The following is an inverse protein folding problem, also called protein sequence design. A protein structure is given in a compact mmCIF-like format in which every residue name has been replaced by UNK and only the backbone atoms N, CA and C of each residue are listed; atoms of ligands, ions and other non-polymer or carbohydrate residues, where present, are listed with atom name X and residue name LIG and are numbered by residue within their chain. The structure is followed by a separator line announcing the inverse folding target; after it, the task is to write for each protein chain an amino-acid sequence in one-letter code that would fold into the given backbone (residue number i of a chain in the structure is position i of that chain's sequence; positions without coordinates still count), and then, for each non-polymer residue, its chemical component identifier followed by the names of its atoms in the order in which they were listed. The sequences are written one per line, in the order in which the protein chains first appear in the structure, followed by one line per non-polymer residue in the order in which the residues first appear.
data_IF_449561252691
#
_entry.id   IF_449561252691
#
_cell.length_a   1.000
_cell.length_b   1.000
_cell.length_c   1.000
_cell.angle_alpha   90.00
_cell.angle_beta   90.00
_cell.angle_gamma   90.00
#
_symmetry.space_group_name_H-M   'P 1'
#
loop_
_entity.id
_entity.type
_entity.pdbx_description
1 polymer ?
#
# COMPACT_ATOMS: atom_id res chain seq x y z
N UNK A 1 13.30 19.20 -4.09
CA UNK A 1 12.05 18.56 -4.67
C UNK A 1 11.35 17.45 -3.34
N UNK A 2 10.37 17.69 -3.41
CA UNK A 2 9.27 16.86 -2.67
C UNK A 2 8.75 15.63 -2.97
N UNK A 3 9.19 14.58 -2.02
CA UNK A 3 8.73 12.87 -2.24
C UNK A 3 7.05 13.10 -2.11
N UNK A 4 6.50 12.68 -3.18
CA UNK A 4 4.79 12.19 -2.84
C UNK A 4 4.97 10.77 -3.08
N UNK A 5 3.75 10.47 -2.90
CA UNK A 5 3.28 9.00 -2.81
C UNK A 5 2.95 8.39 -3.77
N UNK A 6 3.65 8.87 -4.92
CA UNK A 6 3.57 8.27 -6.14
C UNK A 6 4.69 7.90 -6.90
N UNK A 7 5.91 8.04 -5.85
CA UNK A 7 7.56 8.13 -6.00
C UNK A 7 7.90 6.78 -5.36
N UNK A 8 7.00 6.07 -4.60
CA UNK A 8 7.05 5.04 -3.94
C UNK A 8 6.92 3.84 -3.91
N UNK A 9 7.28 2.58 -3.79
CA UNK A 9 6.55 1.74 -3.69
C UNK A 9 5.32 1.43 -3.39
N UNK A 10 4.46 0.61 -3.56
CA UNK A 10 3.22 0.98 -3.21
C UNK A 10 3.21 0.10 -1.53
N UNK A 11 3.87 -1.04 -1.51
CA UNK A 11 3.36 -1.95 -0.64
C UNK A 11 4.20 -1.44 0.23
N UNK A 12 5.05 -0.95 0.21
CA UNK A 12 6.20 -0.23 1.31
C UNK A 12 5.55 0.69 1.88
N UNK A 13 4.96 1.94 1.00
CA UNK A 13 4.33 2.85 1.57
C UNK A 13 3.35 2.27 2.70
N UNK A 14 2.13 0.98 2.29
CA UNK A 14 1.07 0.84 2.63
C UNK A 14 1.62 0.57 3.81
N UNK A 15 1.89 -1.10 3.96
CA UNK A 15 2.66 -1.24 5.55
C UNK A 15 3.02 -0.22 6.43
N UNK A 16 3.61 0.57 5.99
CA UNK A 16 4.07 1.69 6.68
C UNK A 16 2.98 2.59 7.25
N UNK A 17 1.84 2.88 6.27
CA UNK A 17 0.62 3.69 6.60
C UNK A 17 -0.34 3.01 7.37
N UNK A 18 -0.02 1.75 7.27
CA UNK A 18 -1.04 0.76 8.20
C UNK A 18 -0.16 0.78 9.71
N UNK A 19 1.35 0.49 10.10
CA UNK A 19 1.85 0.24 11.05
C UNK A 19 1.63 1.68 11.91
N UNK A 20 1.34 2.85 11.49
CA UNK A 20 1.62 4.09 11.93
C UNK A 20 -0.12 4.42 12.37
N UNK A 21 -0.89 3.64 11.90
CA UNK A 21 -2.42 4.04 12.02
C UNK A 21 -2.57 2.70 13.26
N UNK A 22 -1.61 2.16 13.14
CA UNK A 22 -2.11 0.92 14.28
C UNK A 22 -1.00 1.34 15.77
N UNK A 23 0.10 2.03 15.45
CA UNK A 23 0.47 2.88 16.66
C UNK A 23 -0.37 3.92 17.36
N UNK A 24 -0.98 4.54 16.59
CA UNK A 24 -1.70 5.77 16.94
C UNK A 24 -3.10 5.43 17.76
N UNK A 25 -3.23 4.05 17.79
CA UNK A 25 -4.50 3.82 18.72
C UNK A 25 -6.09 4.42 18.00
N UNK A 26 -6.06 5.57 17.35
CA UNK A 26 -6.59 5.92 16.91
C UNK A 26 -8.35 5.42 16.40
N UNK A 27 -7.85 4.42 15.35
CA UNK A 27 -8.86 3.83 14.67
C UNK A 27 -9.60 3.10 15.27
N UNK A 28 -10.64 3.16 15.33
CA UNK A 28 -11.69 2.51 16.26
C UNK A 28 -11.88 1.12 15.02
N UNK A 29 -11.40 -0.05 15.86
CA UNK A 29 -11.59 -1.78 14.96
C UNK A 29 -12.96 -2.38 15.48
N UNK A 30 -14.24 -2.55 14.63
CA UNK A 30 -15.08 -3.50 14.61
C UNK A 30 -15.04 -4.70 15.41
N UNK A 31 -15.79 -5.02 15.80
CA UNK A 31 -16.04 -6.04 16.90
C UNK A 31 -15.91 -7.30 15.67
N UNK A 32 -16.38 -7.49 14.70
CA UNK A 32 -16.45 -8.57 14.00
C UNK A 32 -15.33 -8.47 13.44
N UNK A 33 -14.38 -8.00 13.17
CA UNK A 33 -12.90 -7.84 12.42
C UNK A 33 -12.43 -9.29 12.41
N UNK A 34 -12.61 -10.20 13.12
CA UNK A 34 -11.60 -11.17 13.15
C UNK A 34 -12.35 -12.56 12.58
N UNK A 35 -13.89 -12.40 12.63
CA UNK A 35 -14.02 -13.62 12.05
C UNK A 35 -14.49 -13.46 10.34
N UNK A 36 -14.96 -11.77 9.74
CA UNK A 36 -15.47 -11.82 8.70
C UNK A 36 -14.21 -12.29 7.45
N UNK A 37 -15.08 -12.82 6.32
CA UNK A 37 -13.94 -12.44 5.17
C UNK A 37 -14.39 -11.14 4.36
N UNK A 38 -13.70 -10.66 3.80
CA UNK A 38 -13.58 -9.83 2.96
C UNK A 38 -14.52 -9.41 1.91
N UNK A 39 -15.18 -10.57 0.86
CA UNK A 39 -16.18 -10.70 0.21
C UNK A 39 -16.74 -11.94 -0.13
N UNK A 40 -18.14 -12.08 -0.79
CA UNK A 40 -18.41 -13.46 -1.21
C UNK A 40 -17.79 -14.44 -1.99
N UNK A 41 -16.40 -13.75 -2.84
CA UNK A 41 -15.70 -14.81 -3.64
C UNK A 41 -14.44 -15.30 -2.55
N UNK A 42 -14.59 -14.68 -1.19
CA UNK A 42 -13.32 -15.58 -0.67
C UNK A 42 -13.73 -16.80 0.69
N UNK A 43 -12.80 -17.46 -0.01
CA UNK A 43 -13.16 -18.68 1.04
C UNK A 43 -12.90 -18.22 2.44
N UNK A 44 -12.00 -18.00 2.43
CA UNK A 44 -11.41 -17.63 3.89
C UNK A 44 -11.35 -16.34 4.55
N UNK A 45 -11.04 -15.62 5.62
CA UNK A 45 -10.77 -14.72 6.13
C UNK A 45 -9.46 -14.18 6.03
N UNK A 46 -8.61 -13.01 6.51
CA UNK A 46 -7.70 -12.35 5.93
C UNK A 46 -6.97 -13.15 6.96
N UNK A 47 -5.98 -13.55 6.84
CA UNK A 47 -4.74 -14.17 7.90
C UNK A 47 -3.89 -13.57 8.38
N UNK A 48 -3.74 -12.18 7.97
CA UNK A 48 -3.11 -11.54 8.95
C UNK A 48 -3.96 -10.25 9.63
N UNK A 49 -3.77 -10.39 11.08
CA UNK A 49 -4.49 -9.81 11.85
C UNK A 49 -4.56 -8.06 11.88
N UNK A 50 -3.68 -7.80 10.74
CA UNK A 50 -3.69 -6.26 10.69
C UNK A 50 -4.51 -5.27 9.66
N UNK A 51 -4.84 -6.64 8.86
CA UNK A 51 -5.60 -6.64 7.52
C UNK A 51 -6.43 -4.99 7.44
N UNK A 52 -7.23 -4.85 8.49
CA UNK A 52 -8.20 -3.40 8.80
C UNK A 52 -7.42 -2.39 8.46
N UNK A 53 -6.37 -2.14 9.32
CA UNK A 53 -5.09 -1.38 8.60
C UNK A 53 -4.34 -1.04 8.03
N UNK A 54 -4.45 -2.35 7.30
CA UNK A 54 -3.38 -2.48 5.32
C UNK A 54 -4.61 -2.65 4.73
N UNK A 55 -5.80 -2.55 4.99
CA UNK A 55 -6.77 -2.01 3.87
C UNK A 55 -7.35 -0.71 4.07
N UNK A 56 -6.91 0.25 5.04
CA UNK A 56 -7.34 1.31 5.14
C UNK A 56 -6.28 2.22 4.71
N UNK A 57 -4.92 1.69 4.86
CA UNK A 57 -3.70 2.45 3.99
C UNK A 57 -3.79 2.19 2.57
N UNK A 58 -4.42 1.23 2.34
CA UNK A 58 -4.31 1.57 0.53
C UNK A 58 -5.41 2.28 0.16
N UNK A 59 -6.90 2.40 1.08
CA UNK A 59 -7.50 3.12 0.52
C UNK A 59 -7.30 4.63 0.58
N UNK A 60 -6.47 4.96 1.57
CA UNK A 60 -6.03 6.37 1.80
C UNK A 60 -4.81 6.44 0.59
N UNK A 61 -4.28 5.45 0.32
CA UNK A 61 -3.61 5.60 -1.13
C UNK A 61 -4.12 5.68 -2.14
N UNK A 62 -5.29 5.37 -2.17
CA UNK A 62 -6.04 5.42 -3.32
C UNK A 62 -6.79 6.66 -3.72
N UNK A 63 -7.21 7.01 -2.72
CA UNK A 63 -7.56 8.57 -2.22
C UNK A 63 -6.93 9.65 -3.09
N UNK A 64 -5.53 9.43 -2.55
CA UNK A 64 -4.60 10.28 -2.84
C UNK A 64 -4.64 10.65 -4.43
N UNK A 65 -4.64 9.44 -5.12
CA UNK A 65 -4.08 8.64 -6.41
C UNK A 65 -5.55 9.30 -6.73
N UNK A 66 -6.51 9.04 -6.36
CA UNK A 66 -8.00 9.67 -7.48
C UNK A 66 -9.30 9.41 -6.68
N UNK A 67 -8.99 10.84 -5.97
CA UNK A 67 -10.68 11.28 -5.18
C UNK A 67 -11.44 12.01 -6.41
N UNK A 68 -12.56 12.16 -5.83
CA UNK A 68 -13.57 11.48 -4.59
C UNK A 68 -13.60 9.55 -4.41
N UNK A 69 -13.69 8.93 -3.84
CA UNK A 69 -14.11 7.97 -3.59
C UNK A 69 -14.69 7.43 -3.21
N UNK A 70 -15.81 6.10 -3.35
CA UNK A 70 -17.26 6.47 -3.22
C UNK A 70 -16.69 4.42 -2.55
N UNK A 71 -17.91 3.42 -1.84
CA UNK A 71 -18.12 2.37 -1.36
C UNK A 71 -18.21 1.58 -2.59
N UNK A 72 -19.05 2.28 -3.42
CA UNK A 72 -19.83 0.95 -4.79
C UNK A 72 -18.68 1.03 -5.77
N UNK A 73 -17.03 2.38 -5.85
CA UNK A 73 -16.48 2.23 -6.24
C UNK A 73 -15.08 1.12 -5.50
N UNK A 74 -15.23 1.00 -4.20
CA UNK A 74 -14.21 0.17 -3.32
C UNK A 74 -14.71 -1.28 -3.84
N UNK A 75 -15.71 -1.45 -3.89
CA UNK A 75 -16.62 -3.29 -4.20
C UNK A 75 -15.96 -3.40 -5.40
N UNK A 76 -16.27 -2.72 -6.12
CA UNK A 76 -15.55 -3.10 -7.52
C UNK A 76 -14.11 -3.46 -7.75
N UNK A 77 -13.09 -2.24 -7.28
CA UNK A 77 -11.84 -2.11 -7.17
C UNK A 77 -11.29 -3.84 -6.14
N UNK A 78 -11.80 -3.79 -5.45
CA UNK A 78 -11.33 -5.10 -4.50
C UNK A 78 -12.42 -6.45 -4.59
N UNK A 79 -12.84 -6.22 -5.88
CA UNK A 79 -13.99 -7.24 -6.08
C UNK A 79 -12.72 -8.48 -7.06
N UNK A 80 -13.36 -9.67 -7.27
CA UNK A 80 -12.79 -10.63 -7.89
C UNK A 80 -13.18 -11.74 -8.24
N UNK A 81 -12.50 -12.79 -9.47
CA UNK A 81 -13.79 -13.83 -9.88
C UNK A 81 -14.29 -14.84 -8.38
N UNK A 82 -15.75 -14.89 -8.62
CA UNK A 82 -15.88 -16.17 -7.43
C UNK A 82 -16.22 -17.35 -8.28
N UNK A 83 -15.51 -18.59 -8.08
CA UNK A 83 -15.44 -19.57 -8.17
C UNK A 83 -16.84 -20.22 -7.70
N UNK A 84 -17.53 -21.24 -8.76
CA UNK A 84 -19.04 -21.87 -8.71
C UNK A 84 -18.64 -23.33 -8.87
N UNK A 85 -17.96 -23.71 -8.33
CA UNK A 85 -17.50 -25.16 -8.48
C UNK A 85 -17.15 -25.86 -9.92
N UNK A 86 -18.32 -26.57 -10.58
CA UNK A 86 -17.93 -27.12 -12.05
C UNK A 86 -18.41 -25.77 -12.78
N UNK A 87 -18.85 -25.09 -12.36
CA UNK A 87 -19.88 -23.60 -13.38
C UNK A 87 -18.76 -22.61 -13.61
N UNK A 88 -19.03 -22.17 -14.50
CA UNK A 88 -17.88 -20.80 -14.95
C UNK A 88 -17.85 -19.50 -13.68
N UNK A 89 -16.55 -19.29 -13.37
CA UNK A 89 -16.39 -18.43 -12.57
C UNK A 89 -16.96 -16.66 -12.93
N UNK A 90 -17.47 -16.40 -12.59
CA UNK A 90 -18.18 -14.81 -12.15
C UNK A 90 -17.56 -13.85 -11.76
N UNK A 91 -17.36 -12.42 -11.78
CA UNK A 91 -17.07 -10.65 -11.20
C UNK A 91 -17.63 -11.30 -10.14
N UNK A 92 -17.48 -10.84 -9.00
CA UNK A 92 -18.17 -11.07 -7.63
C UNK A 92 -17.57 -9.03 -6.76
N UNK A 93 -18.63 -8.39 -6.43
CA UNK A 93 -17.97 -7.44 -5.48
C UNK A 93 -17.49 -7.94 -4.16
N UNK A 94 -16.18 -7.24 -3.47
CA UNK A 94 -16.22 -7.03 -2.07
C UNK A 94 -16.82 -6.72 -1.43
N UNK A 95 -17.07 -6.82 0.00
CA UNK A 95 -17.78 -6.39 1.18
C UNK A 95 -18.11 -4.86 1.19
N UNK A 96 -19.37 -4.59 1.04
CA UNK A 96 -19.51 -3.16 1.15
C UNK A 96 -19.57 -2.32 2.75
N UNK A 97 -20.15 -3.76 3.63
CA UNK A 97 -19.65 -2.96 4.83
C UNK A 97 -18.41 -2.92 5.37
N UNK A 98 -17.35 -3.46 5.08
CA UNK A 98 -16.46 -3.75 5.60
C UNK A 98 -15.42 -1.87 4.92
N UNK A 99 -16.11 -1.96 3.51
CA UNK A 99 -15.36 -0.64 2.97
C UNK A 99 -16.37 0.50 3.93
N UNK A 100 -17.58 0.63 4.20
CA UNK A 100 -17.84 1.77 4.79
C UNK A 100 -17.49 1.54 6.67
N UNK A 101 -17.16 0.39 7.06
CA UNK A 101 -16.56 1.21 8.66
C UNK A 101 -15.44 1.15 8.12
N UNK A 102 -14.38 1.08 7.49
CA UNK A 102 -12.96 1.67 7.45
C UNK A 102 -13.19 3.34 6.70
N UNK A 103 -13.81 3.28 5.94
CA UNK A 103 -14.02 5.04 6.32
C UNK A 103 -14.65 5.62 7.30
N UNK A 104 -15.39 5.39 8.19
CA UNK A 104 -16.16 5.65 9.28
C UNK A 104 -14.69 5.92 10.20
N UNK A 105 -14.16 4.71 10.22
CA UNK A 105 -13.03 4.99 11.05
C UNK A 105 -11.96 6.05 10.94
N UNK A 106 -11.89 6.31 9.35
CA UNK A 106 -11.01 7.19 8.89
C UNK A 106 -11.78 8.03 8.89
N UNK A 107 -12.82 8.88 9.23
CA UNK A 107 -13.64 10.12 9.14
C UNK A 107 -13.19 10.26 10.54
N UNK A 108 -13.35 9.38 11.74
CA UNK A 108 -13.35 9.52 13.22
C UNK A 108 -11.89 9.58 13.44
N UNK A 109 -10.73 9.60 12.81
CA UNK A 109 -9.13 9.70 12.77
C UNK A 109 -9.03 11.37 12.16
N UNK A 110 -10.10 11.80 11.36
CA UNK A 110 -10.21 13.12 10.98
C UNK A 110 -9.09 13.32 9.65
N UNK A 111 -8.77 12.04 9.14
CA UNK A 111 -7.78 11.68 7.77
C UNK A 111 -8.89 11.94 6.35
N UNK A 112 -10.02 11.92 6.48
CA UNK A 112 -10.68 11.80 5.42
C UNK A 112 -11.95 12.58 5.83
N UNK A 113 -13.00 13.27 4.72
CA UNK A 113 -13.39 13.80 4.94
C UNK A 113 -14.95 13.28 3.32
N UNK A 114 -16.20 14.29 4.11
CA UNK A 114 -16.90 13.76 2.69
C UNK A 114 -16.80 14.85 1.41
N UNK A 115 -16.80 14.38 0.06
CA UNK A 115 -16.45 15.71 -0.50
C UNK A 115 -18.03 16.39 -0.93
N UNK A 116 -17.71 17.78 -0.49
CA UNK A 116 -18.70 18.91 -0.76
C UNK A 116 -18.94 18.80 -2.41
N UNK A 117 -18.47 18.45 -3.24
CA UNK A 117 -18.49 18.79 -4.78
C UNK A 117 -19.24 17.58 -5.31
N UNK A 118 -18.87 16.37 -4.71
CA UNK A 118 -18.94 15.13 -5.35
C UNK A 118 -19.36 13.93 -4.39
N UNK A 119 -20.63 12.53 -4.82
CA UNK A 119 -20.82 11.56 -4.24
C UNK A 119 -19.31 11.13 -3.73
N UNK A 120 -19.02 10.86 -2.36
CA UNK A 120 -18.18 10.18 -2.05
C UNK A 120 -17.21 10.92 -1.03
N UNK A 121 -15.86 10.53 -0.80
CA UNK A 121 -14.83 10.90 0.34
C UNK A 121 -13.66 11.69 -0.17
N UNK A 122 -12.82 12.16 0.09
CA UNK A 122 -11.56 12.42 -0.05
C UNK A 122 -10.86 12.43 1.25
N UNK A 123 -9.48 13.01 1.01
CA UNK A 123 -8.44 13.45 2.39
C UNK A 123 -8.36 14.21 2.38
N UNK A 124 -8.43 14.81 3.95
CA UNK A 124 -8.24 16.29 4.54
C UNK A 124 -6.90 17.22 3.48
N UNK A 125 -6.46 18.40 4.00
CA UNK A 125 -5.16 18.63 4.18
C UNK A 125 -4.58 17.73 5.25
N UNK A 126 -4.70 17.66 6.54
CA UNK A 126 -3.90 16.81 7.54
C UNK A 126 -3.70 15.62 7.07
N UNK A 127 -4.87 14.43 6.52
CA UNK A 127 -4.44 13.70 5.61
C UNK A 127 -3.97 13.15 4.76
N UNK A 128 -3.42 14.09 4.07
CA UNK A 128 -2.46 14.42 2.75
C UNK A 128 -0.82 14.93 3.38
N UNK A 129 -0.74 15.71 4.05
CA UNK A 129 0.55 16.14 4.71
C UNK A 129 0.92 14.48 5.79
N UNK A 130 0.20 13.76 6.10
CA UNK A 130 0.70 12.75 7.00
C UNK A 130 0.88 11.31 5.97
N UNK A 131 0.55 11.51 4.58
CA UNK A 131 0.42 10.36 3.53
C UNK A 131 2.10 10.90 3.08
N UNK A 132 2.64 12.54 2.73
CA UNK A 132 3.41 12.63 2.24
C UNK A 132 4.64 12.16 2.94
N UNK A 133 5.11 12.50 4.64
CA UNK A 133 5.24 12.57 5.44
C UNK A 133 6.08 11.20 5.59
N UNK A 134 5.42 9.86 5.13
CA UNK A 134 4.96 8.50 5.35
C UNK A 134 6.25 8.31 4.41
N UNK A 135 5.13 8.40 2.96
CA UNK A 135 6.45 8.43 1.73
C UNK A 135 7.60 8.66 1.83
N UNK A 136 7.74 10.24 2.26
CA UNK A 136 9.35 10.42 2.28
C UNK A 136 10.09 9.61 3.22
N UNK A 137 9.65 9.07 4.31
CA UNK A 137 10.11 8.16 5.09
C UNK A 137 10.41 6.70 4.61
N UNK A 138 9.16 6.17 3.65
CA UNK A 138 9.50 5.19 2.81
C UNK A 138 10.75 5.21 1.97
N UNK A 139 10.22 6.30 1.08
CA UNK A 139 11.75 6.81 0.16
C UNK A 139 13.02 6.49 0.82
N UNK A 140 13.38 7.41 2.17
CA UNK A 140 14.53 7.29 2.29
C UNK A 140 15.13 6.36 3.19
N UNK A 141 14.11 5.28 3.43
CA UNK A 141 14.81 3.69 3.36
C UNK A 141 15.11 3.04 2.55
N UNK A 142 14.55 2.92 1.44
CA UNK A 142 14.65 2.11 0.11
C UNK A 142 15.82 2.66 -0.21
N UNK A 143 15.81 4.18 -0.18
CA UNK A 143 17.50 4.85 -1.00
C UNK A 143 18.79 3.92 0.01
N UNK A 144 17.96 3.66 1.18
CA UNK A 144 19.46 3.53 2.66
C UNK A 144 20.09 1.60 2.30
N UNK A 145 18.50 1.31 1.85
CA UNK A 145 18.97 -0.39 1.77
C UNK A 145 19.55 -0.29 0.63
N UNK A 146 19.68 0.33 -1.33
CA UNK A 146 20.09 0.31 -2.39
C UNK A 146 21.60 1.03 -1.78
N UNK A 147 21.60 1.56 -0.91
CA UNK A 147 23.23 2.46 -1.13
C UNK A 147 23.88 1.22 -0.18
N UNK A 148 23.60 0.19 1.14
CA UNK A 148 24.25 -0.60 1.70
C UNK A 148 24.43 -1.38 0.60
N UNK A 149 23.14 -2.19 -0.36
CA UNK A 149 23.55 -3.48 -1.42
C UNK A 149 24.58 -3.01 -2.24
N UNK A 150 24.70 -1.75 -3.22
CA UNK A 150 25.95 -1.18 -3.28
C UNK A 150 27.64 -1.48 -2.67
N UNK A 151 27.35 -1.46 -1.52
CA UNK A 151 28.62 -0.99 -0.59
C UNK A 151 28.74 -2.74 -0.34
N UNK A 152 27.58 -3.72 -0.39
CA UNK A 152 28.27 -5.37 0.11
C UNK A 152 28.97 -5.88 -1.26
N UNK A 153 28.11 -5.24 -2.56
CA UNK A 153 28.77 -5.94 -3.80
C UNK A 153 29.89 -6.33 -4.10
N UNK A 154 30.84 -7.00 -4.07
CA UNK A 154 32.63 -6.92 -4.55
C UNK A 154 32.10 -5.83 -5.66
N UNK A 155 33.43 -4.67 -5.72
CA UNK A 155 33.54 -4.26 -7.49
C UNK A 155 34.80 -5.20 -8.35
N UNK A 156 33.43 -5.82 -9.07
CA UNK A 156 33.99 -7.02 -10.14
C UNK A 156 35.46 -6.56 -10.34
N UNK A 157 36.37 -7.20 -9.84
CA UNK A 157 37.78 -6.46 -10.42
C UNK A 157 38.25 -6.08 -11.93
N UNK A 158 38.49 -4.71 -11.73
CA UNK A 158 39.02 -4.74 -13.29
C UNK A 158 40.32 -5.48 -13.98
N UNK A 159 40.26 -6.55 -14.67
CA UNK A 159 41.28 -7.54 -14.70
C UNK A 159 42.64 -6.12 -15.38
N UNK A 160 43.29 -6.72 -15.10
CA UNK A 160 45.06 -5.75 -15.15
C UNK A 160 44.96 -6.88 -16.75
N UNK A 161 44.88 -6.13 -17.25
CA UNK A 161 45.98 -6.53 -18.63
C UNK A 161 47.19 -6.82 -18.24
N UNK A 162 47.42 -8.27 -18.61
CA UNK A 162 48.63 -8.52 -18.39
C UNK A 162 49.91 -7.54 -19.58
N UNK A 163 50.75 -6.85 -19.07
CA UNK A 163 51.96 -6.41 -20.08
C UNK A 163 52.25 -7.24 -20.36
N UNK A 164 52.73 -7.31 -22.06
CA UNK A 164 53.04 -8.25 -23.16
C UNK A 164 54.67 -8.40 -22.63
N UNK A 165 55.26 -9.61 -22.74
CA UNK A 165 56.60 -9.86 -22.41
C UNK A 165 57.53 -9.03 -23.84
N UNK A 166 58.67 -8.52 -23.57
CA UNK A 166 59.18 -7.90 -24.59
C UNK A 166 59.95 -9.09 -25.37
N UNK A 167 60.32 -9.10 -26.83
CA UNK A 167 61.02 -10.09 -27.11
C UNK A 167 62.40 -10.24 -26.99
N UNK A 168 63.36 -11.19 -26.75
CA UNK A 168 64.53 -11.39 -26.90
C UNK A 168 65.22 -11.39 -28.30
N UNK A 169 65.97 -10.01 -28.77
CA UNK A 169 67.11 -10.36 -29.50
C UNK A 169 67.83 -11.42 -29.66
N UNK A 170 68.23 -12.18 -30.31
CA UNK A 170 69.33 -12.87 -30.49
C UNK A 170 69.71 -12.36 -32.12
#
# INVERSE_FOLDING_TARGET
MGIGVKDVNQHDFINRLAAFLKRSGKMKLPDWMDIVKTGPYKELAPYSEDWFYIRAAALCRRMYMRAPLGVGTVKRVYGGNQRNGTAPSHFSQASGGVARKIFQSLEGVKMVEKSSSRKGRILTARGRQHCDIIAAQAYRKAKGKIRKRKRVLPKKGVSKKAKGSKPVKK
#
